data_IF_617010447425
#
_entry.id   IF_617010447425
#
_cell.length_a   1.000
_cell.length_b   1.000
_cell.length_c   1.000
_cell.angle_alpha   90.00
_cell.angle_beta   90.00
_cell.angle_gamma   90.00
#
_symmetry.space_group_name_H-M   'P 1'
#
loop_
_entity.id
_entity.type
_entity.pdbx_description
1 polymer ?
#
# COMPACT_ATOMS: atom_id res chain seq x y z
N UNK A 1 24.88 -10.88 -8.60
CA UNK A 1 23.08 -11.43 -8.16
C UNK A 1 23.43 -11.92 -6.74
N UNK A 2 22.28 -11.36 -5.95
CA UNK A 2 21.86 -11.63 -4.90
C UNK A 2 20.38 -11.96 -4.59
N UNK A 3 20.15 -13.64 -5.07
CA UNK A 3 19.09 -14.52 -5.10
C UNK A 3 18.38 -14.11 -3.73
N UNK A 4 18.88 -14.20 -2.62
CA UNK A 4 18.20 -14.50 -1.05
C UNK A 4 17.60 -12.69 -1.51
N UNK A 5 18.15 -11.52 -1.69
CA UNK A 5 17.38 -10.12 -1.93
C UNK A 5 16.52 -10.36 -2.77
N UNK A 6 16.77 -10.57 -4.18
CA UNK A 6 15.65 -10.72 -5.18
C UNK A 6 14.51 -11.37 -4.78
N UNK A 7 14.92 -12.36 -3.62
CA UNK A 7 13.29 -13.48 -3.09
C UNK A 7 12.92 -12.57 -2.31
N UNK A 8 13.56 -11.95 -1.23
CA UNK A 8 12.67 -11.06 -0.42
C UNK A 8 12.19 -9.76 -0.70
N UNK A 9 12.58 -9.32 -1.56
CA UNK A 9 12.30 -8.00 -2.84
C UNK A 9 11.06 -8.57 -3.50
N UNK A 10 11.00 -9.54 -4.07
CA UNK A 10 9.55 -10.34 -4.71
C UNK A 10 8.68 -10.79 -4.28
N UNK A 11 8.77 -11.24 -2.66
CA UNK A 11 7.56 -11.81 -1.62
C UNK A 11 7.37 -9.98 -1.25
N UNK A 12 8.06 -9.01 -0.90
CA UNK A 12 7.81 -7.69 -0.20
C UNK A 12 6.95 -6.95 -1.44
N UNK A 13 7.38 -7.18 -2.28
CA UNK A 13 6.46 -6.91 -3.63
C UNK A 13 4.71 -7.85 -3.38
N UNK A 14 4.89 -8.70 -3.82
CA UNK A 14 3.78 -9.54 -3.32
C UNK A 14 2.90 -9.26 -2.20
N UNK A 15 3.66 -9.03 -1.62
CA UNK A 15 2.66 -8.76 -0.39
C UNK A 15 1.49 -7.26 -0.58
N UNK A 16 2.64 -6.64 -1.12
CA UNK A 16 1.73 -5.02 -1.32
C UNK A 16 1.21 -5.26 -2.10
N UNK A 17 1.21 -5.77 -2.95
CA UNK A 17 0.11 -5.60 -4.46
C UNK A 17 -1.11 -7.08 -3.87
N UNK A 18 -0.87 -7.68 -2.87
CA UNK A 18 -2.30 -8.41 -2.26
C UNK A 18 -2.59 -7.34 -1.42
N UNK A 19 -2.12 -6.67 -0.75
CA UNK A 19 -2.56 -5.27 0.03
C UNK A 19 -3.58 -4.68 -0.54
N UNK A 20 -2.75 -3.96 -1.77
CA UNK A 20 -3.32 -2.74 -2.68
C UNK A 20 -4.65 -3.85 -3.21
N UNK A 21 -4.75 -4.98 -3.66
CA UNK A 21 -5.79 -5.88 -4.54
C UNK A 21 -7.08 -5.79 -3.39
N UNK A 22 -6.75 -5.90 -2.48
CA UNK A 22 -7.49 -6.38 -1.22
C UNK A 22 -8.86 -5.95 -0.70
N UNK A 23 -8.29 -4.48 -0.86
CA UNK A 23 -9.56 -3.71 -0.31
C UNK A 23 -11.06 -4.01 -1.84
N UNK A 24 -10.63 -3.58 -3.54
CA UNK A 24 -12.05 -4.34 -3.97
C UNK A 24 -12.48 -5.44 -3.67
N UNK A 25 -11.60 -6.45 -3.17
CA UNK A 25 -11.95 -7.92 -2.69
C UNK A 25 -13.13 -7.73 -1.76
N UNK A 26 -13.11 -6.74 -0.93
CA UNK A 26 -13.40 -6.83 0.77
C UNK A 26 -14.82 -6.13 0.34
N UNK A 27 -14.66 -5.17 -0.55
CA UNK A 27 -16.17 -4.28 -0.15
C UNK A 27 -17.54 -4.77 -0.47
N UNK A 28 -17.68 -5.70 -1.47
CA UNK A 28 -18.78 -6.67 -0.83
C UNK A 28 -19.19 -6.77 0.03
N UNK A 29 -18.32 -7.43 0.97
CA UNK A 29 -18.91 -7.47 2.44
C UNK A 29 -18.89 -6.28 3.08
N UNK A 30 -18.24 -5.92 2.66
CA UNK A 30 -17.77 -4.34 4.15
C UNK A 30 -19.31 -3.66 3.25
N UNK A 31 -20.20 -3.40 2.35
CA UNK A 31 -21.63 -2.96 1.95
C UNK A 31 -22.56 -3.91 2.35
N UNK A 32 -22.17 -5.29 2.32
CA UNK A 32 -23.40 -5.84 2.86
C UNK A 32 -23.73 -6.15 4.46
N UNK A 33 -22.18 -5.71 5.30
CA UNK A 33 -22.35 -6.30 6.73
C UNK A 33 -22.46 -4.56 7.44
N UNK A 34 -22.24 -3.22 6.50
CA UNK A 34 -22.37 -2.19 6.95
C UNK A 34 -23.11 -0.87 6.45
N UNK A 35 -23.75 -1.87 5.37
CA UNK A 35 -25.06 -0.70 4.84
C UNK A 35 -24.89 0.28 3.92
N UNK A 36 -23.34 0.21 3.45
CA UNK A 36 -22.57 1.29 2.54
C UNK A 36 -23.14 1.90 1.30
N UNK A 37 -22.87 3.10 1.21
CA UNK A 37 -23.78 3.60 -0.37
C UNK A 37 -22.41 3.27 -1.00
N UNK A 38 -22.62 3.21 -2.35
CA UNK A 38 -21.97 2.58 -3.30
C UNK A 38 -20.49 3.69 -3.59
N UNK A 39 -21.42 5.06 -3.61
CA UNK A 39 -20.23 5.96 -2.94
C UNK A 39 -19.42 6.06 -2.38
N UNK A 40 -19.26 5.62 -0.79
CA UNK A 40 -18.52 5.73 -0.11
C UNK A 40 -17.93 4.64 -0.17
N UNK A 41 -18.07 3.93 -0.50
CA UNK A 41 -16.58 2.33 -0.80
C UNK A 41 -16.35 2.39 -2.01
N UNK A 42 -16.56 3.01 -2.88
CA UNK A 42 -15.36 3.59 -4.05
C UNK A 42 -15.22 4.89 -3.94
N UNK A 43 -15.21 5.65 -2.32
CA UNK A 43 -14.21 6.98 -2.35
C UNK A 43 -13.00 6.15 -1.40
N UNK A 44 -13.74 5.01 -0.71
CA UNK A 44 -12.11 4.32 -0.09
C UNK A 44 -11.36 3.44 -1.32
N UNK A 45 -12.02 2.97 -2.36
CA UNK A 45 -10.84 2.77 -3.42
C UNK A 45 -9.96 3.76 -4.14
N UNK A 46 -10.49 5.51 -4.10
CA UNK A 46 -10.40 6.46 -4.60
C UNK A 46 -9.18 6.60 -3.49
N UNK A 47 -9.49 6.73 -2.26
CA UNK A 47 -8.61 7.42 -1.85
C UNK A 47 -7.24 6.43 -1.48
N UNK A 48 -7.38 5.00 -1.39
CA UNK A 48 -5.70 4.21 -1.81
C UNK A 48 -5.53 4.45 -2.69
N UNK A 49 -6.03 4.75 -4.17
CA UNK A 49 -5.51 4.74 -5.35
C UNK A 49 -4.64 5.78 -5.22
N UNK A 50 -5.40 7.23 -5.15
CA UNK A 50 -5.13 8.72 -5.23
C UNK A 50 -4.11 8.88 -3.79
N UNK A 51 -4.09 8.69 -3.00
CA UNK A 51 -2.84 8.53 -2.01
C UNK A 51 -1.69 8.09 -2.25
N UNK A 52 -1.84 6.48 -2.52
CA UNK A 52 -0.45 6.07 -3.84
C UNK A 52 0.05 6.59 -5.05
N UNK A 53 -0.65 7.01 -5.79
CA UNK A 53 -0.25 7.62 -7.08
C UNK A 53 0.47 9.22 -6.87
N UNK A 54 -0.18 9.95 -5.54
CA UNK A 54 0.05 11.09 -5.50
C UNK A 54 1.73 10.91 -4.69
N UNK A 55 1.75 9.75 -3.85
CA UNK A 55 2.92 9.89 -2.99
C UNK A 55 3.88 9.35 -3.62
N UNK A 56 3.66 8.39 -4.50
CA UNK A 56 5.10 7.55 -4.86
C UNK A 56 6.18 8.47 -6.15
N UNK A 57 5.55 9.72 -6.96
CA UNK A 57 6.67 10.53 -7.35
C UNK A 57 7.41 11.00 -6.19
N UNK A 58 6.90 11.58 -5.07
CA UNK A 58 7.36 12.36 -4.01
C UNK A 58 8.50 11.37 -3.38
N UNK A 59 8.03 10.24 -3.01
CA UNK A 59 9.01 9.23 -2.53
C UNK A 59 9.75 8.72 -3.29
N UNK A 60 9.64 8.63 -4.96
CA UNK A 60 10.51 8.69 -6.13
C UNK A 60 11.72 9.46 -5.83
N UNK A 61 11.60 10.68 -5.73
CA UNK A 61 12.23 12.14 -5.84
C UNK A 61 13.25 11.94 -4.56
N UNK A 62 12.37 11.56 -3.50
CA UNK A 62 13.34 11.32 -2.17
C UNK A 62 14.26 9.81 -2.49
N UNK A 63 13.51 9.10 -2.95
CA UNK A 63 14.97 7.89 -2.74
C UNK A 63 15.83 7.96 -3.83
N UNK A 64 15.96 8.99 -5.76
CA UNK A 64 16.90 9.07 -5.93
C UNK A 64 17.79 9.78 -5.48
N UNK A 65 17.61 10.83 -4.54
CA UNK A 65 18.63 11.45 -3.70
C UNK A 65 19.31 11.14 -2.63
N UNK A 66 18.84 10.09 -2.39
CA UNK A 66 19.53 9.39 -0.64
C UNK A 66 18.47 7.71 -0.66
N UNK A 67 19.58 7.28 -1.02
CA UNK A 67 18.92 5.42 -0.58
C UNK A 67 17.98 5.55 0.94
N UNK A 68 16.82 4.86 1.06
CA UNK A 68 16.55 4.75 1.92
C UNK A 68 15.59 3.30 2.16
N UNK A 69 16.47 2.30 1.93
CA UNK A 69 15.82 0.82 2.21
C UNK A 69 14.76 0.73 3.35
N UNK A 70 14.96 1.45 4.69
CA UNK A 70 13.42 1.38 5.33
C UNK A 70 12.80 1.39 5.14
N UNK A 71 12.38 2.73 4.16
CA UNK A 71 11.49 2.35 3.02
C UNK A 71 9.99 1.04 3.35
N UNK A 72 11.21 0.11 2.63
CA UNK A 72 10.69 -1.25 1.91
C UNK A 72 9.85 -1.93 3.46
N UNK A 73 10.36 -1.88 4.57
CA UNK A 73 9.60 -2.42 5.87
C UNK A 73 8.23 -1.74 6.00
N UNK A 74 8.62 0.01 6.11
CA UNK A 74 7.63 0.57 6.62
C UNK A 74 6.58 0.92 5.83
N UNK A 75 6.95 0.48 4.16
CA UNK A 75 5.85 0.63 3.11
C UNK A 75 5.02 -0.53 3.36
N UNK A 76 5.49 -1.84 3.12
CA UNK A 76 4.73 -3.35 3.28
C UNK A 76 4.08 -3.31 4.85
N UNK A 77 4.26 -2.77 5.76
CA UNK A 77 4.02 -2.56 7.14
C UNK A 77 2.12 -1.46 7.33
N UNK A 78 2.89 -0.03 6.87
CA UNK A 78 1.68 0.68 6.75
C UNK A 78 0.44 0.07 6.04
N UNK A 79 1.14 -0.54 4.84
CA UNK A 79 0.06 -1.09 4.04
C UNK A 79 -1.15 -2.07 4.01
N UNK A 80 -0.14 -3.53 4.95
CA UNK A 80 -1.29 -3.94 5.36
C UNK A 80 -1.90 -3.71 7.07
N UNK A 81 -0.84 -2.64 7.99
CA UNK A 81 -1.86 -1.89 9.25
C UNK A 81 -3.13 -1.35 8.70
N UNK A 82 -3.05 -0.53 7.90
CA UNK A 82 -4.22 0.32 6.99
C UNK A 82 -5.18 -0.52 6.85
N UNK A 83 -5.31 -1.59 6.45
CA UNK A 83 -6.24 -2.24 5.72
C UNK A 83 -6.77 -3.36 6.91
N UNK A 84 -6.04 -3.90 7.75
CA UNK A 84 -6.83 -4.32 9.12
C UNK A 84 -7.59 -4.05 9.69
N UNK A 85 -7.53 -2.51 9.86
CA UNK A 85 -8.19 -1.84 10.20
C UNK A 85 -10.09 -1.55 9.87
N UNK A 86 -10.22 -1.97 8.82
CA UNK A 86 -11.23 -2.68 7.89
C UNK A 86 -12.07 -3.71 8.95
N UNK A 87 -11.47 -4.62 9.39
CA UNK A 87 -12.18 -5.54 10.30
C UNK A 87 -12.26 -5.39 11.93
N UNK A 88 -11.45 -4.41 12.41
CA UNK A 88 -11.41 -3.80 13.88
C UNK A 88 -12.37 -2.93 14.41
N UNK A 89 -12.97 -2.09 13.49
CA UNK A 89 -13.82 -0.98 13.47
C UNK A 89 -14.93 -0.96 12.29
N UNK A 90 -15.92 -0.11 12.97
CA UNK A 90 -16.91 0.14 11.72
C UNK A 90 -17.09 1.44 11.75
N UNK A 91 -16.29 2.25 11.94
CA UNK A 91 -16.49 3.73 12.18
C UNK A 91 -15.73 3.86 10.53
N UNK A 92 -16.65 4.27 9.51
CA UNK A 92 -16.37 4.90 8.13
C UNK A 92 -14.87 5.53 8.02
N UNK A 93 -14.88 6.75 8.77
CA UNK A 93 -13.96 7.84 8.86
C UNK A 93 -12.25 7.19 8.83
N UNK A 94 -12.38 6.50 10.05
CA UNK A 94 -11.41 5.82 9.99
C UNK A 94 -10.57 4.57 9.28
N UNK A 95 -12.02 3.67 8.59
CA UNK A 95 -11.26 3.09 7.54
C UNK A 95 -10.63 3.94 6.13
N UNK A 96 -11.58 5.28 6.47
CA UNK A 96 -10.96 6.28 5.04
C UNK A 96 -9.94 6.56 5.24
N UNK A 97 -9.60 7.09 6.47
CA UNK A 97 -8.00 7.49 7.02
C UNK A 97 -6.79 6.30 7.13
N UNK A 98 -7.17 5.45 7.53
CA UNK A 98 -6.49 4.15 7.34
C UNK A 98 -6.17 3.71 6.10
N UNK A 99 -6.69 3.63 4.89
CA UNK A 99 -7.03 3.19 3.67
C UNK A 99 -5.80 4.06 3.04
N UNK A 100 -6.05 5.78 3.54
CA UNK A 100 -5.33 6.75 2.85
C UNK A 100 -4.09 6.48 3.15
N UNK A 101 -3.92 5.66 4.46
CA UNK A 101 -2.76 5.89 4.97
C UNK A 101 -1.65 4.22 4.77
N UNK A 102 -2.78 3.49 3.91
CA UNK A 102 -2.23 2.44 3.47
C UNK A 102 -1.93 2.48 1.77
N UNK A 103 -2.41 3.26 1.25
CA UNK A 103 -1.84 4.07 -0.07
C UNK A 103 -0.45 4.44 -0.03
N UNK A 104 -0.10 5.42 1.39
CA UNK A 104 0.99 5.84 1.25
C UNK A 104 2.14 4.96 1.29
N UNK A 105 1.90 3.78 2.43
CA UNK A 105 2.82 2.69 2.34
C UNK A 105 2.98 1.90 1.10
N UNK A 106 2.17 1.92 0.55
CA UNK A 106 2.04 1.29 -1.25
C UNK A 106 3.21 2.38 -1.97
N UNK A 107 2.96 3.42 -2.13
CA UNK A 107 3.72 4.65 -2.49
C UNK A 107 4.79 4.75 -1.91
N UNK A 108 5.14 4.42 -0.51
CA UNK A 108 6.57 4.16 -0.08
C UNK A 108 8.05 2.81 -0.36
N UNK A 109 6.91 1.96 -1.02
CA UNK A 109 7.38 0.94 -1.00
C UNK A 109 7.84 0.70 -2.60
N UNK A 110 6.79 1.15 -3.53
CA UNK A 110 7.22 0.55 -5.13
C UNK A 110 8.81 1.68 -5.23
N UNK A 111 8.85 2.89 -5.01
CA UNK A 111 10.28 3.34 -6.02
C UNK A 111 11.43 3.25 -5.48
N UNK A 112 11.58 2.37 -3.68
CA UNK A 112 12.73 1.67 -3.13
C UNK A 112 12.77 0.87 -3.01
N UNK A 113 11.42 -0.05 -4.16
CA UNK A 113 11.50 -1.54 -4.39
C UNK A 113 12.07 -1.74 -5.38
N UNK A 114 11.96 -1.12 -6.41
CA UNK A 114 11.99 -0.81 -7.74
C UNK A 114 13.66 -0.53 -8.35
N UNK A 115 14.11 0.45 -7.27
CA UNK A 115 15.55 1.04 -7.01
C UNK A 115 16.35 -0.10 -6.80
N UNK A 116 15.78 -1.09 -5.34
CA UNK A 116 16.96 -1.62 -4.49
C UNK A 116 16.83 -3.35 -5.62
N UNK A 117 15.94 -3.60 -6.37
CA UNK A 117 15.82 -4.55 -6.99
C UNK A 117 16.81 -4.17 -7.68
N UNK A 118 16.54 -3.19 -8.97
CA UNK A 118 17.96 -2.85 -9.88
C UNK A 118 19.40 -3.05 -9.40
N UNK A 119 19.43 -2.79 -8.18
CA UNK A 119 20.99 -2.40 -7.81
C UNK A 119 21.61 -3.78 -7.44
N UNK A 120 20.37 -4.89 -7.20
CA UNK A 120 20.34 -6.09 -6.04
C UNK A 120 20.29 -7.34 -7.53
N UNK A 121 20.13 -6.76 -8.88
CA UNK A 121 20.01 -7.40 -9.95
C UNK A 121 21.10 -7.57 -11.05
N UNK A 122 21.98 -6.65 -10.86
CA UNK A 122 23.28 -6.24 -11.32
C UNK A 122 23.19 -5.44 -12.70
#
# INVERSE_FOLDING_TARGET
>A
MNYRNIGLLTASHLVTDINQGALPAILPFLIAEHHLSYQAAASLVFALSMSSSIAQPLFGLYSDRMSKPWLIPIGVFLAGAGLSTLGLTSKYWLWFATVTLSGIGVAAFHPEGARLMNFVAG
#
